data_IF_456835406855
#
_entry.id   IF_456835406855
#
_cell.length_a   1.000
_cell.length_b   1.000
_cell.length_c   1.000
_cell.angle_alpha   90.00
_cell.angle_beta   90.00
_cell.angle_gamma   90.00
#
_symmetry.space_group_name_H-M   'P 1'
#
loop_
_entity.id
_entity.type
_entity.pdbx_description
1 polymer ?
#
# COMPACT_ATOMS: atom_id res chain seq x y z
N UNK A 1 -0.17 14.44 8.05
CA UNK A 1 0.85 13.99 9.37
C UNK A 1 1.73 14.14 9.33
N UNK A 2 2.76 14.10 10.76
CA UNK A 2 4.15 14.63 10.27
C UNK A 2 5.20 13.90 11.08
N UNK A 3 6.38 13.81 10.97
CA UNK A 3 7.17 13.41 12.34
C UNK A 3 8.02 14.74 12.88
N UNK A 4 7.59 14.25 14.11
CA UNK A 4 8.37 15.59 14.89
C UNK A 4 9.02 14.52 16.10
N UNK A 5 10.40 14.75 16.58
CA UNK A 5 10.74 14.18 17.83
C UNK A 5 10.77 12.82 17.53
N UNK A 6 11.05 11.77 16.22
CA UNK A 6 11.19 10.55 16.13
C UNK A 6 9.01 10.09 16.33
N UNK A 7 8.32 10.92 16.21
CA UNK A 7 7.32 10.18 16.67
C UNK A 7 6.18 11.11 15.85
N UNK A 8 4.80 10.17 15.64
CA UNK A 8 4.01 11.02 14.57
C UNK A 8 2.98 11.80 15.04
N UNK A 9 2.85 12.57 14.67
CA UNK A 9 1.91 13.56 14.63
C UNK A 9 0.79 14.08 13.55
N UNK A 10 -0.17 14.45 13.82
CA UNK A 10 -1.86 14.55 13.11
C UNK A 10 -1.46 16.10 12.68
N UNK A 11 -2.18 16.21 11.52
CA UNK A 11 -1.98 17.65 11.13
C UNK A 11 -2.56 18.31 11.99
N UNK A 12 -3.62 18.43 13.17
CA UNK A 12 -4.01 19.34 13.94
C UNK A 12 -2.63 19.41 15.01
N UNK A 13 -1.58 18.94 15.05
CA UNK A 13 -0.57 19.16 16.22
C UNK A 13 -0.44 18.23 17.30
N UNK A 14 -1.45 17.43 17.20
CA UNK A 14 -1.27 16.11 18.09
C UNK A 14 -0.69 15.06 18.16
N UNK A 15 -0.07 14.55 18.84
CA UNK A 15 0.60 13.37 18.98
C UNK A 15 -0.43 11.84 18.80
N UNK A 16 -0.21 10.94 17.96
CA UNK A 16 -0.47 10.26 18.17
C UNK A 16 -0.39 8.94 19.29
N UNK A 17 -1.51 8.39 19.66
CA UNK A 17 -1.34 7.35 20.61
C UNK A 17 0.11 6.68 20.97
N UNK A 18 0.61 6.79 21.82
CA UNK A 18 1.83 5.65 22.24
C UNK A 18 1.74 4.71 23.08
N UNK A 19 2.27 3.47 22.89
CA UNK A 19 2.19 2.54 23.56
C UNK A 19 3.75 1.79 23.58
N UNK A 20 4.61 2.17 24.22
CA UNK A 20 6.01 1.86 24.31
C UNK A 20 6.16 0.08 24.55
N UNK A 21 6.17 -0.70 23.30
CA UNK A 21 6.70 -1.96 23.43
C UNK A 21 8.29 -1.71 23.79
N UNK A 22 8.00 -3.10 24.88
CA UNK A 22 9.75 -3.07 25.46
C UNK A 22 10.66 -3.92 24.33
N UNK A 23 9.89 -4.31 23.10
CA UNK A 23 11.10 -5.28 22.32
C UNK A 23 11.47 -4.51 20.94
N UNK A 24 12.57 -3.37 21.85
CA UNK A 24 13.48 -2.34 20.85
C UNK A 24 15.02 -2.68 20.94
N UNK A 25 15.46 -2.41 19.84
CA UNK A 25 16.66 -2.43 19.75
C UNK A 25 17.89 -1.20 20.02
N UNK A 26 18.54 -1.00 19.71
CA UNK A 26 19.73 0.61 19.62
C UNK A 26 18.70 1.81 19.09
N UNK A 27 19.61 2.15 18.45
CA UNK A 27 19.62 3.42 17.62
C UNK A 27 19.31 2.97 16.13
N UNK A 28 18.43 3.57 15.28
CA UNK A 28 18.42 3.22 13.74
C UNK A 28 18.31 4.19 12.95
N UNK A 29 19.03 3.50 11.94
CA UNK A 29 19.14 4.73 10.94
C UNK A 29 18.29 4.32 9.94
N UNK A 30 16.83 4.57 9.64
CA UNK A 30 16.07 3.45 8.35
C UNK A 30 16.21 3.74 7.25
N UNK A 31 15.96 2.91 5.98
CA UNK A 31 16.63 3.27 4.94
C UNK A 31 15.29 2.67 4.36
N UNK A 32 14.39 1.63 4.70
CA UNK A 32 13.30 1.12 3.97
C UNK A 32 12.07 1.18 4.78
N UNK A 33 10.75 1.39 4.24
CA UNK A 33 10.01 1.48 4.85
C UNK A 33 9.29 -0.34 4.42
N UNK A 34 8.60 -0.83 5.28
CA UNK A 34 8.32 -2.62 5.75
C UNK A 34 6.68 -2.56 6.08
N UNK A 35 5.91 -2.79 4.97
CA UNK A 35 4.30 -2.91 5.20
C UNK A 35 4.08 -4.71 5.69
N UNK A 36 3.47 -5.15 6.58
CA UNK A 36 2.95 -6.04 7.25
C UNK A 36 0.95 -6.16 7.32
N UNK A 37 0.80 -6.91 7.47
CA UNK A 37 -0.72 -7.39 8.79
C UNK A 37 -0.36 -8.08 9.46
N UNK A 38 -1.58 -7.71 10.53
CA UNK A 38 -1.23 -8.61 12.29
C UNK A 38 -1.64 -9.83 12.06
N UNK A 39 -2.23 -10.38 10.68
CA UNK A 39 -3.18 -11.69 11.27
C UNK A 39 -3.53 -11.76 12.50
N UNK A 40 -3.83 -10.54 13.33
CA UNK A 40 -5.09 -10.60 14.50
C UNK A 40 -6.22 -10.34 14.32
N UNK A 41 -7.12 -10.41 15.62
CA UNK A 41 -8.20 -10.57 15.81
C UNK A 41 -9.18 -8.86 15.24
N UNK A 42 -8.11 -8.22 15.90
CA UNK A 42 -8.23 -6.52 16.04
C UNK A 42 -7.38 -5.57 16.31
N UNK A 43 -7.21 -4.35 16.37
CA UNK A 43 -5.93 -3.86 16.24
C UNK A 43 -5.52 -3.61 17.86
N UNK A 44 -6.78 -3.41 18.54
CA UNK A 44 -6.50 -3.45 20.20
C UNK A 44 -5.68 -4.85 21.04
N UNK A 45 -6.08 -6.26 19.99
CA UNK A 45 -5.49 -7.19 20.52
C UNK A 45 -3.94 -7.26 19.94
N UNK A 46 -3.41 -7.18 18.78
CA UNK A 46 -2.65 -6.90 18.29
C UNK A 46 -1.47 -5.99 18.98
N UNK A 47 -2.27 -4.99 19.30
CA UNK A 47 -1.05 -3.74 20.10
C UNK A 47 -1.10 -4.49 21.65
N UNK A 48 -1.95 -4.72 22.26
CA UNK A 48 -1.38 -5.52 23.43
C UNK A 48 -0.52 -6.78 23.01
N UNK A 49 -0.62 -7.50 22.36
CA UNK A 49 0.66 -8.55 22.26
C UNK A 49 2.08 -7.81 21.99
N UNK A 50 1.74 -6.89 20.74
CA UNK A 50 3.36 -6.37 20.51
C UNK A 50 3.79 -5.41 21.54
N UNK A 51 3.37 -5.34 22.61
CA UNK A 51 3.94 -4.02 23.89
C UNK A 51 4.05 -5.37 24.87
N UNK A 52 4.01 -6.62 24.81
CA UNK A 52 4.19 -7.40 25.62
C UNK A 52 5.92 -7.63 25.95
N UNK A 53 6.72 -7.80 27.15
CA UNK A 53 7.94 -8.17 27.03
C UNK A 53 8.51 -9.78 26.66
N UNK A 54 7.37 -10.65 26.43
CA UNK A 54 7.42 -11.93 25.86
C UNK A 54 7.46 -12.26 24.70
N UNK A 55 6.63 -11.10 23.93
CA UNK A 55 6.54 -11.51 22.14
C UNK A 55 7.53 -11.58 21.32
N UNK A 56 8.71 -10.96 21.72
CA UNK A 56 9.89 -11.45 20.92
C UNK A 56 9.66 -10.48 19.43
N UNK A 57 8.61 -9.64 19.53
CA UNK A 57 8.32 -8.95 18.27
C UNK A 57 7.81 -7.46 18.87
N UNK A 58 7.98 -6.68 18.03
CA UNK A 58 7.08 -5.21 17.60
C UNK A 58 7.03 -4.41 16.09
N UNK A 59 6.14 -3.71 16.15
CA UNK A 59 6.45 -2.56 14.92
C UNK A 59 6.43 -1.10 15.56
N UNK A 60 6.39 -0.75 14.42
CA UNK A 60 6.82 1.57 14.77
C UNK A 60 5.63 1.25 15.13
N UNK A 61 4.38 1.33 13.82
CA UNK A 61 3.05 1.68 14.15
C UNK A 61 2.13 0.32 13.73
N UNK A 62 0.97 0.38 14.21
CA UNK A 62 -0.48 -0.73 14.21
C UNK A 62 -1.19 0.73 13.84
N UNK A 63 -1.88 0.36 12.34
CA UNK A 63 -2.93 1.04 12.03
C UNK A 63 -4.14 -0.05 12.08
N UNK A 64 -5.38 0.44 12.55
CA UNK A 64 -6.77 -0.50 12.68
C UNK A 64 -7.69 -0.15 11.47
N UNK A 65 -8.73 -0.18 11.63
CA UNK A 65 -9.24 -0.81 9.99
C UNK A 65 -10.20 0.34 9.96
N UNK A 66 -10.62 1.10 11.48
CA UNK A 66 -11.01 2.78 11.26
C UNK A 66 -10.17 3.91 11.02
N UNK A 67 -8.90 3.77 10.93
CA UNK A 67 -7.91 4.44 10.29
C UNK A 67 -7.13 5.18 12.23
N UNK A 68 -7.58 4.46 12.55
CA UNK A 68 -6.83 4.74 14.13
C UNK A 68 -5.18 4.38 14.56
N UNK A 69 -4.36 4.99 14.58
CA UNK A 69 -3.31 4.67 14.68
C UNK A 69 -2.73 4.54 16.08
N UNK A 70 -1.46 3.78 16.91
CA UNK A 70 -1.34 3.05 17.80
C UNK A 70 0.45 3.40 17.59
N UNK A 71 1.81 4.26 17.77
CA UNK A 71 2.84 3.92 17.83
C UNK A 71 3.36 3.39 18.88
N UNK A 72 4.17 2.65 18.62
CA UNK A 72 5.00 1.23 19.64
C UNK A 72 6.22 1.67 19.92
N UNK A 73 7.29 2.42 19.33
CA UNK A 73 8.56 2.46 18.68
C UNK A 73 8.85 3.83 18.40
N UNK A 74 9.69 4.27 19.35
CA UNK A 74 10.27 6.03 18.38
C UNK A 74 10.61 5.49 17.08
N UNK A 75 10.79 6.02 16.24
CA UNK A 75 11.42 6.01 14.42
C UNK A 75 13.13 5.83 14.61
N UNK A 76 13.37 6.66 15.58
CA UNK A 76 15.12 6.44 15.66
C UNK A 76 15.20 5.26 16.64
N UNK A 77 14.65 3.90 16.59
CA UNK A 77 14.93 2.81 17.78
C UNK A 77 14.28 1.77 16.76
N UNK A 78 15.35 0.63 17.23
CA UNK A 78 15.12 -0.27 16.13
C UNK A 78 13.79 -1.31 16.58
N UNK A 79 12.54 -1.76 15.57
CA UNK A 79 11.65 -2.46 15.95
C UNK A 79 12.02 -3.99 15.90
N UNK A 80 11.08 -4.84 16.13
CA UNK A 80 11.53 -6.52 15.63
C UNK A 80 10.60 -6.91 14.98
N UNK A 81 9.94 -6.36 14.09
CA UNK A 81 9.27 -6.52 13.26
C UNK A 81 9.39 -8.05 11.77
N UNK A 82 10.41 -7.36 11.38
CA UNK A 82 11.09 -8.05 10.18
C UNK A 82 11.62 -9.83 9.98
N UNK A 83 11.91 -9.77 10.99
CA UNK A 83 13.32 -11.09 11.76
C UNK A 83 14.37 -11.16 10.86
N UNK A 84 14.38 -13.00 10.67
CA UNK A 84 15.56 -12.98 9.34
C UNK A 84 14.68 -12.69 7.91
N UNK A 85 15.72 -11.75 7.55
CA UNK A 85 15.18 -10.99 6.24
C UNK A 85 16.38 -10.43 5.29
N UNK A 86 16.23 -10.81 3.99
CA UNK A 86 17.33 -9.94 2.90
C UNK A 86 16.54 -9.17 1.95
N UNK A 87 16.90 -8.13 1.78
CA UNK A 87 16.78 -6.99 0.12
C UNK A 87 17.85 -6.26 -0.58
N UNK A 88 18.03 -6.78 -1.44
CA UNK A 88 18.92 -6.05 -2.22
C UNK A 88 20.35 -6.16 -1.34
N UNK A 89 21.10 -7.18 -1.17
CA UNK A 89 22.45 -7.24 -0.49
C UNK A 89 22.39 -6.91 0.89
N UNK A 90 21.51 -6.09 1.80
CA UNK A 90 21.29 -5.96 2.65
C UNK A 90 20.61 -6.90 4.12
N UNK A 91 21.25 -7.57 4.59
CA UNK A 91 20.26 -8.32 5.47
C UNK A 91 20.11 -7.88 6.92
N UNK A 92 19.07 -8.42 7.85
CA UNK A 92 18.32 -8.40 9.27
C UNK A 92 17.57 -6.90 9.37
N UNK A 93 16.99 -7.15 8.35
CA UNK A 93 15.96 -5.42 7.72
C UNK A 93 15.44 -4.29 9.38
N UNK A 94 15.36 -5.50 10.06
CA UNK A 94 15.21 -4.54 11.53
C UNK A 94 15.82 -3.42 11.76
N UNK A 95 17.41 -3.55 11.66
CA UNK A 95 17.73 -2.69 12.33
C UNK A 95 18.50 -1.89 10.71
N UNK A 96 17.11 -1.68 9.47
CA UNK A 96 17.29 -0.76 8.52
C UNK A 96 15.93 -0.76 8.49
N UNK A 97 14.80 -0.61 8.60
CA UNK A 97 13.82 0.19 8.47
C UNK A 97 12.92 0.42 9.46
N UNK A 98 11.57 1.01 9.12
CA UNK A 98 10.21 0.80 9.94
C UNK A 98 9.50 0.38 9.51
N UNK A 99 8.75 -0.37 10.22
CA UNK A 99 7.54 -1.61 10.02
C UNK A 99 6.20 -0.66 10.67
N UNK A 100 5.03 -1.07 9.44
CA UNK A 100 4.17 -0.41 9.76
C UNK A 100 2.99 -1.87 9.92
N UNK A 101 2.07 -2.18 10.94
CA UNK A 101 1.43 -3.15 10.99
C UNK A 101 -0.42 -2.54 10.59
N UNK A 102 -0.79 -3.48 10.05
CA UNK A 102 -2.36 -2.91 9.40
C UNK A 102 -2.92 -4.10 9.94
N UNK A 103 -4.08 -3.53 10.61
CA UNK A 103 -4.78 -4.53 11.24
C UNK A 103 -5.99 -5.01 10.29
N UNK A 104 -5.52 -6.71 10.14
CA UNK A 104 -6.28 -7.35 8.69
C UNK A 104 -5.50 -8.72 9.18
N UNK A 105 -6.69 -9.86 9.01
CA UNK A 105 -6.79 -11.18 9.55
C UNK A 105 -5.49 -12.00 8.01
N UNK A 106 -5.62 -11.07 7.25
CA UNK A 106 -4.66 -11.79 6.30
C UNK A 106 -4.95 -12.94 5.40
N UNK A 107 -4.52 -13.88 5.55
CA UNK A 107 -4.82 -15.46 4.68
C UNK A 107 -5.67 -15.71 5.50
N UNK A 108 -7.50 -16.20 4.49
CA UNK A 108 -8.27 -16.85 4.75
C UNK A 108 -8.44 -18.32 4.36
N UNK A 109 -8.89 -19.33 4.88
CA UNK A 109 -9.18 -20.47 3.98
C UNK A 109 -10.82 -20.76 4.12
N UNK A 110 -10.72 -21.36 2.91
CA UNK A 110 -12.43 -21.96 2.47
C UNK A 110 -12.72 -22.77 3.62
N UNK A 111 -13.41 -22.94 4.48
CA UNK A 111 -13.98 -24.02 4.92
C UNK A 111 -15.94 -23.85 4.76
N UNK A 112 -16.50 -25.03 4.08
CA UNK A 112 -17.77 -24.72 3.12
C UNK A 112 -17.76 -23.44 2.63
N UNK A 113 -18.57 -22.53 2.29
CA UNK A 113 -18.93 -21.39 2.01
C UNK A 113 -18.44 -20.33 2.63
N UNK A 114 -17.82 -20.18 3.79
CA UNK A 114 -17.07 -19.71 4.55
C UNK A 114 -15.48 -19.38 4.15
N UNK A 115 -15.42 -18.28 4.04
CA UNK A 115 -13.81 -17.52 4.50
C UNK A 115 -13.83 -17.81 5.91
N UNK A 116 -12.59 -18.22 6.03
CA UNK A 116 -11.99 -18.28 7.56
C UNK A 116 -10.80 -17.63 8.45
N UNK A 117 -10.59 -17.30 9.11
CA UNK A 117 -9.31 -16.58 9.42
C UNK A 117 -8.70 -17.90 10.12
N UNK A 118 -7.62 -17.76 10.81
CA UNK A 118 -6.85 -18.75 11.30
C UNK A 118 -7.56 -19.09 12.89
N UNK A 119 -7.95 -18.19 13.63
CA UNK A 119 -8.27 -18.02 14.70
C UNK A 119 -10.13 -17.91 15.32
N UNK A 120 -10.76 -18.54 13.47
CA UNK A 120 -12.05 -19.05 13.15
C UNK A 120 -13.01 -17.81 12.88
N UNK A 121 -12.66 -16.92 12.83
CA UNK A 121 -13.32 -15.76 12.67
C UNK A 121 -13.82 -16.20 11.15
N UNK A 122 -15.17 -15.82 10.45
CA UNK A 122 -15.62 -15.95 9.16
C UNK A 122 -15.60 -14.47 8.54
N UNK A 123 -15.34 -14.22 7.49
CA UNK A 123 -15.31 -12.50 6.81
C UNK A 123 -16.68 -13.22 6.01
N UNK A 124 -17.40 -12.12 5.47
CA UNK A 124 -18.47 -12.20 4.43
C UNK A 124 -17.19 -11.60 3.06
N UNK A 125 -18.11 -12.76 1.94
CA UNK A 125 -17.53 -12.63 0.75
C UNK A 125 -16.75 -11.24 -0.62
N UNK A 126 -17.82 -10.37 0.03
CA UNK A 126 -17.13 -8.58 0.01
C UNK A 126 -16.15 -8.04 0.56
N UNK A 127 -15.31 -8.82 1.57
CA UNK A 127 -14.93 -8.71 2.25
C UNK A 127 -13.22 -9.59 2.11
N UNK A 128 -13.26 -10.66 0.94
CA UNK A 128 -12.43 -11.06 0.59
C UNK A 128 -11.89 -11.32 -0.79
N UNK A 129 -10.69 -10.99 -1.30
CA UNK A 129 -10.35 -10.98 -1.98
C UNK A 129 -9.77 -12.34 -2.59
N UNK A 130 -10.02 -13.62 -3.29
CA UNK A 130 -9.48 -14.67 -4.29
C UNK A 130 -8.17 -14.43 -4.80
N UNK A 131 -6.98 -14.49 -4.45
CA UNK A 131 -5.69 -14.73 -5.04
C UNK A 131 -4.87 -15.89 -4.95
N UNK A 132 -3.95 -16.18 -6.03
CA UNK A 132 -2.92 -17.27 -5.50
C UNK A 132 -2.19 -17.06 -4.14
N UNK A 133 -1.63 -18.42 -3.32
CA UNK A 133 -0.69 -17.72 -2.65
C UNK A 133 0.85 -17.58 -3.16
N UNK A 134 1.47 -17.02 -3.06
CA UNK A 134 2.93 -16.57 -3.54
C UNK A 134 3.88 -17.79 -3.79
N UNK A 135 3.91 -18.07 -5.45
CA UNK A 135 4.63 -19.57 -5.31
C UNK A 135 3.93 -20.49 -5.73
N UNK A 136 1.82 -20.31 -5.88
CA UNK A 136 1.68 -21.47 -5.71
C UNK A 136 0.28 -21.51 -7.24
N UNK A 137 -0.52 -22.19 -7.57
CA UNK A 137 -1.41 -22.09 -8.18
C UNK A 137 -3.05 -22.56 -7.02
N UNK A 138 -2.35 -22.51 -5.57
CA UNK A 138 -3.63 -22.43 -4.94
C UNK A 138 -4.40 -21.36 -4.36
N UNK A 139 -5.81 -21.29 -4.85
CA UNK A 139 -6.43 -19.86 -4.40
C UNK A 139 -6.58 -20.06 -3.16
N UNK A 140 -6.36 -18.78 -2.69
CA UNK A 140 -6.76 -18.21 -1.14
C UNK A 140 -7.45 -17.07 -0.67
N UNK A 141 -8.71 -16.78 0.43
CA UNK A 141 -9.12 -16.21 0.24
C UNK A 141 -7.97 -15.02 1.26
N UNK A 142 -8.04 -13.36 1.13
CA UNK A 142 -7.56 -12.91 1.69
C UNK A 142 -8.17 -11.75 1.95
N UNK A 143 -8.18 -11.52 3.21
CA UNK A 143 -9.14 -9.92 4.02
C UNK A 143 -8.54 -8.78 3.14
N UNK A 144 -9.75 -7.78 2.74
CA UNK A 144 -9.32 -6.51 2.70
C UNK A 144 -8.93 -5.75 3.10
N UNK A 145 -8.41 -4.37 2.63
CA UNK A 145 -8.08 -3.03 3.80
C UNK A 145 -9.10 -2.27 3.49
N UNK A 146 -9.56 -2.29 4.39
CA UNK A 146 -10.64 -0.78 4.55
C UNK A 146 -9.64 0.56 3.80
N UNK A 147 -11.09 1.36 3.02
CA UNK A 147 -10.55 2.58 2.38
C UNK A 147 -10.14 3.66 3.49
N UNK A 148 -10.68 3.23 4.78
CA UNK A 148 -9.80 4.47 5.55
C UNK A 148 -8.37 4.64 5.97
N UNK A 149 -8.18 2.71 6.53
CA UNK A 149 -6.80 2.23 7.09
C UNK A 149 -5.76 2.12 6.05
N UNK A 150 -6.45 2.47 4.99
CA UNK A 150 -5.20 2.66 3.55
C UNK A 150 -5.09 3.93 3.02
N UNK A 151 -5.61 4.95 3.56
CA UNK A 151 -5.47 6.31 3.19
C UNK A 151 -4.71 6.84 4.62
N UNK A 152 -5.11 6.42 5.74
CA UNK A 152 -4.23 6.69 7.33
C UNK A 152 -2.61 6.00 7.00
N UNK A 153 -2.72 4.41 6.73
CA UNK A 153 -1.13 3.96 5.88
C UNK A 153 -0.63 5.49 4.73
N UNK A 154 -1.28 5.27 4.10
CA UNK A 154 -0.69 6.52 2.90
C UNK A 154 -0.14 7.45 3.38
N UNK A 155 -1.01 8.47 4.24
CA UNK A 155 -0.61 9.49 4.88
C UNK A 155 0.47 9.16 5.91
N UNK A 156 0.41 8.32 6.59
CA UNK A 156 1.69 7.80 7.68
C UNK A 156 3.18 7.41 7.09
N UNK A 157 2.98 6.87 5.69
CA UNK A 157 4.03 6.39 5.05
C UNK A 157 4.97 7.49 4.33
N UNK A 158 3.98 8.62 4.16
CA UNK A 158 4.62 10.08 3.25
C UNK A 158 5.47 10.32 4.63
N UNK A 159 4.80 10.44 5.95
CA UNK A 159 5.12 11.49 6.50
C UNK A 159 6.86 10.97 6.86
N UNK A 160 6.88 9.79 7.48
CA UNK A 160 8.00 9.00 7.45
C UNK A 160 8.83 8.76 6.57
N UNK A 161 8.77 8.42 5.47
CA UNK A 161 9.43 8.72 4.05
C UNK A 161 10.05 10.14 3.66
N UNK A 162 9.49 10.58 3.98
CA UNK A 162 9.93 12.53 4.27
C UNK A 162 10.61 12.52 5.14
N UNK A 163 10.41 12.39 6.48
CA UNK A 163 11.28 12.95 7.27
C UNK A 163 12.51 11.65 7.58
N UNK A 164 12.48 10.93 6.68
CA UNK A 164 14.02 9.79 6.99
C UNK A 164 14.29 9.68 5.42
N UNK A 165 14.28 10.29 4.24
CA UNK A 165 14.50 10.21 3.15
C UNK A 165 14.20 9.21 2.67
N UNK A 166 13.42 7.73 2.97
CA UNK A 166 13.12 6.68 2.61
C UNK A 166 13.11 6.61 0.76
N UNK A 167 13.90 5.40 0.35
CA UNK A 167 13.61 5.36 -1.20
C UNK A 167 12.76 3.96 -1.56
N UNK A 168 12.08 3.20 -0.90
CA UNK A 168 12.05 1.96 -1.19
C UNK A 168 10.69 1.77 -0.12
N UNK A 169 9.76 1.14 -0.54
CA UNK A 169 8.63 0.46 0.22
C UNK A 169 8.33 -0.92 0.04
N UNK A 170 8.65 -2.24 1.15
CA UNK A 170 8.38 -3.42 0.62
C UNK A 170 7.52 -4.12 1.66
N UNK A 171 6.82 -5.20 0.82
CA UNK A 171 6.38 -6.05 2.25
C UNK A 171 7.34 -6.55 2.75
N UNK A 172 6.47 -7.88 3.78
CA UNK A 172 7.17 -8.84 4.63
C UNK A 172 7.84 -9.78 3.75
N UNK A 173 6.95 -10.23 2.71
CA UNK A 173 7.14 -11.01 1.88
C UNK A 173 7.75 -11.03 0.64
N UNK A 174 8.47 -9.63 0.18
CA UNK A 174 9.44 -9.11 -0.46
C UNK A 174 10.87 -9.83 0.44
N UNK A 175 11.05 -9.29 1.32
CA UNK A 175 12.21 -9.23 2.04
C UNK A 175 12.88 -10.92 3.11
N UNK A 176 11.32 -11.45 3.36
CA UNK A 176 11.30 -12.69 3.49
C UNK A 176 10.98 -14.08 2.51
N UNK A 177 11.36 -14.60 1.46
CA UNK A 177 10.26 -14.94 0.81
C UNK A 177 10.26 -16.76 1.18
N UNK A 178 9.36 -16.85 1.12
CA UNK A 178 8.55 -18.22 1.24
C UNK A 178 8.36 -18.39 3.01
N UNK A 179 8.95 -17.56 4.01
CA UNK A 179 8.61 -17.32 5.11
C UNK A 179 7.22 -16.67 5.59
N UNK A 180 7.33 -15.57 4.70
CA UNK A 180 6.12 -14.43 5.26
C UNK A 180 5.30 -14.21 3.71
N UNK A 181 4.14 -14.17 3.99
CA UNK A 181 3.46 -13.68 2.96
C UNK A 181 2.48 -11.88 2.63
N UNK A 182 2.40 -11.22 4.29
CA UNK A 182 2.27 -10.17 4.71
C UNK A 182 2.84 -9.07 3.78
N UNK A 183 2.27 -7.87 3.08
CA UNK A 183 0.75 -7.62 3.34
C UNK A 183 0.25 -8.67 2.06
N UNK A 184 0.51 -9.22 1.74
CA UNK A 184 -0.25 -10.07 0.53
C UNK A 184 -0.82 -9.11 -0.16
N UNK A 185 -1.97 -9.97 -1.51
CA UNK A 185 -2.17 -9.38 -2.88
C UNK A 185 -3.29 -8.25 -2.35
N UNK A 186 -3.84 -8.27 -1.61
CA UNK A 186 -5.05 -7.43 -1.29
C UNK A 186 -4.30 -6.33 -0.78
N UNK A 187 -3.05 -5.92 -0.11
CA UNK A 187 -2.20 -4.89 -0.47
C UNK A 187 -2.33 -4.32 -1.51
N UNK A 188 -2.50 -2.70 -1.78
CA UNK A 188 -2.60 -2.25 -2.68
C UNK A 188 -1.11 -1.52 -3.45
N UNK A 189 0.37 -2.64 -2.97
CA UNK A 189 1.30 -1.68 -2.77
C UNK A 189 2.02 -1.47 -4.05
N UNK A 190 1.51 -1.81 -5.33
CA UNK A 190 1.87 -0.98 -6.33
C UNK A 190 1.72 0.46 -6.68
N UNK A 191 0.03 0.70 -6.33
CA UNK A 191 -0.72 1.72 -6.16
C UNK A 191 0.22 2.57 -5.07
N UNK A 192 0.60 2.00 -3.91
CA UNK A 192 1.30 3.05 -2.80
C UNK A 192 3.06 3.75 -3.24
N UNK A 193 3.38 2.64 -3.94
CA UNK A 193 5.02 2.80 -4.62
C UNK A 193 4.65 4.09 -5.39
N UNK A 194 3.47 4.07 -6.45
CA UNK A 194 3.38 4.98 -7.57
C UNK A 194 2.88 6.43 -6.32
N UNK A 195 2.07 6.51 -5.85
CA UNK A 195 1.60 7.32 -4.67
C UNK A 195 2.89 7.88 -3.94
N UNK A 196 3.67 7.16 -3.55
CA UNK A 196 4.88 8.15 -2.49
C UNK A 196 6.05 8.19 -3.16
N UNK A 197 6.34 7.18 -4.27
CA UNK A 197 7.68 7.47 -5.13
C UNK A 197 7.62 7.72 -6.58
N UNK A 198 6.31 8.16 -6.90
CA UNK A 198 6.44 8.31 -8.29
C UNK A 198 6.21 9.68 -8.50
N UNK A 199 7.60 10.24 -9.37
CA UNK A 199 8.67 11.22 -9.35
C UNK A 199 7.53 12.48 -8.68
N UNK A 200 7.85 13.63 -8.17
CA UNK A 200 7.95 14.76 -8.38
C UNK A 200 9.04 15.44 -9.37
N UNK A 201 9.78 14.61 -9.53
CA UNK A 201 11.39 14.90 -10.80
C UNK A 201 11.10 13.62 -11.76
N UNK A 202 9.90 12.61 -11.89
CA UNK A 202 9.65 12.34 -13.48
C UNK A 202 8.59 12.49 -13.37
N UNK A 203 8.40 13.49 -14.47
CA UNK A 203 6.95 13.75 -15.27
C UNK A 203 7.20 12.59 -15.78
N UNK A 204 6.30 11.10 -15.62
CA UNK A 204 5.90 9.81 -16.28
C UNK A 204 5.40 11.13 -17.59
N UNK A 205 6.24 10.59 -18.91
CA UNK A 205 5.92 11.51 -20.32
C UNK A 205 4.91 11.93 -19.93
N UNK A 206 4.18 13.29 -19.97
CA UNK A 206 3.18 13.94 -20.42
C UNK A 206 1.91 13.51 -20.87
N UNK A 207 1.84 12.67 -21.62
CA UNK A 207 0.84 12.63 -23.12
C UNK A 207 -0.22 13.85 -23.24
N UNK A 208 -0.11 14.09 -24.48
CA UNK A 208 -1.55 14.84 -24.91
C UNK A 208 -2.41 14.00 -25.71
N UNK A 209 -3.72 14.11 -25.58
CA UNK A 209 -4.36 13.70 -26.71
C UNK A 209 -3.95 14.52 -28.21
N UNK A 210 -3.95 13.93 -29.54
CA UNK A 210 -3.85 15.00 -30.70
C UNK A 210 -4.95 15.15 -31.31
N UNK A 211 -6.08 14.59 -30.85
CA UNK A 211 -7.46 14.45 -31.29
C UNK A 211 -8.57 14.73 -30.23
N UNK A 212 -9.92 14.90 -30.27
CA UNK A 212 -10.87 14.73 -29.98
C UNK A 212 -11.22 13.12 -29.48
N UNK A 213 -10.58 12.53 -28.48
CA UNK A 213 -10.25 11.31 -28.04
C UNK A 213 -11.14 10.19 -27.51
N UNK A 214 -12.00 8.73 -27.99
CA UNK A 214 -12.39 8.35 -27.12
C UNK A 214 -11.51 7.71 -26.42
N UNK A 215 -12.22 7.53 -25.03
CA UNK A 215 -11.59 6.92 -23.87
C UNK A 215 -12.78 5.33 -23.48
N UNK A 216 -12.26 4.88 -22.85
CA UNK A 216 -13.40 3.17 -23.73
C UNK A 216 -13.06 2.29 -21.94
N UNK A 217 -13.73 1.77 -21.60
CA UNK A 217 -13.28 1.00 -19.87
C UNK A 217 -12.47 -0.53 -20.80
N UNK A 218 -12.00 -0.95 -21.92
CA UNK A 218 -10.94 -2.09 -22.39
C UNK A 218 -10.13 -1.24 -23.26
N UNK A 219 -8.98 -2.29 -23.54
CA UNK A 219 -8.35 -2.11 -25.11
C UNK A 219 -9.17 -2.40 -26.73
N UNK A 220 -9.76 -1.98 -26.91
CA UNK A 220 -10.59 -1.90 -28.19
C UNK A 220 -11.81 -1.39 -28.56
N UNK A 221 -12.21 -1.07 -29.67
CA UNK A 221 -13.44 -0.15 -30.30
C UNK A 221 -14.51 -0.81 -29.98
N UNK A 222 -14.54 -2.22 -29.30
CA UNK A 222 -15.59 -3.27 -28.87
C UNK A 222 -15.95 -2.66 -27.17
N UNK A 223 -14.97 -1.96 -26.34
CA UNK A 223 -15.52 -1.76 -25.23
C UNK A 223 -16.40 -0.33 -25.06
N UNK A 224 -17.07 -0.40 -24.31
CA UNK A 224 -18.15 1.06 -23.95
C UNK A 224 -16.91 1.94 -23.76
N UNK A 225 -17.30 3.21 -24.38
CA UNK A 225 -17.17 4.79 -23.77
C UNK A 225 -17.30 4.52 -22.41
N UNK A 226 -16.39 5.79 -21.63
CA UNK A 226 -16.80 6.30 -20.23
C UNK A 226 -17.32 7.34 -20.47
N UNK A 227 -18.50 7.82 -19.59
CA UNK A 227 -19.50 8.92 -20.04
C UNK A 227 -18.81 10.56 -20.44
N UNK A 228 -17.50 10.44 -19.55
CA UNK A 228 -16.89 11.93 -20.09
C UNK A 228 -16.12 11.67 -21.65
N UNK A 229 -16.37 10.82 -22.10
CA UNK A 229 -15.98 10.47 -23.67
C UNK A 229 -16.94 11.39 -25.04
N UNK A 230 -16.09 12.12 -25.56
CA UNK A 230 -14.53 12.39 -26.04
C UNK A 230 -13.89 13.12 -25.02
N UNK A 231 -12.37 12.83 -24.55
CA UNK A 231 -11.73 13.64 -24.20
C UNK A 231 -11.58 14.74 -24.83
N UNK A 232 -11.60 15.91 -24.38
CA UNK A 232 -10.71 17.11 -25.48
C UNK A 232 -9.58 16.85 -26.27
N UNK A 233 -8.98 17.12 -27.33
CA UNK A 233 -7.54 17.47 -27.92
C UNK A 233 -7.00 18.26 -26.37
N UNK A 234 -5.63 18.05 -26.61
CA UNK A 234 -4.82 18.61 -25.61
C UNK A 234 -4.83 17.99 -24.49
N UNK A 235 -6.03 17.37 -23.67
CA UNK A 235 -6.27 16.26 -22.98
C UNK A 235 -5.10 16.00 -22.21
N UNK A 236 -4.53 16.30 -21.02
CA UNK A 236 -3.14 15.86 -20.80
C UNK A 236 -3.50 14.31 -19.71
N UNK A 237 -2.35 13.62 -20.61
CA UNK A 237 -2.69 11.55 -19.61
C UNK A 237 -1.35 11.43 -19.55
N UNK A 238 -1.42 10.49 -18.31
CA UNK A 238 -0.69 9.97 -17.71
C UNK A 238 -0.44 7.80 -18.46
N UNK A 239 0.47 7.48 -19.29
CA UNK A 239 0.43 6.35 -19.65
C UNK A 239 0.44 5.31 -18.59
N UNK A 240 -0.63 4.76 -18.26
CA UNK A 240 -0.37 3.62 -16.74
C UNK A 240 0.39 1.90 -17.67
N UNK A 241 -0.17 1.50 -18.72
CA UNK A 241 0.51 0.28 -19.98
C UNK A 241 -0.43 0.44 -20.84
N UNK A 242 0.53 -0.52 -21.43
CA UNK A 242 0.10 -1.18 -22.98
C UNK A 242 -0.37 -1.79 -23.34
N UNK A 243 -1.51 -2.36 -24.32
CA UNK A 243 -1.81 -3.14 -25.12
C UNK A 243 -1.99 -3.24 -26.27
N UNK A 244 -1.09 -3.79 -27.13
CA UNK A 244 -0.81 -3.36 -28.43
C UNK A 244 -1.24 -1.80 -29.05
N UNK A 245 -1.45 -1.61 -29.49
CA UNK A 245 -1.92 0.11 -29.91
C UNK A 245 -2.92 0.68 -29.36
N UNK A 246 -3.83 -0.01 -27.70
CA UNK A 246 -3.84 0.48 -26.83
C UNK A 246 -3.16 1.01 -25.54
N UNK A 247 -3.32 1.96 -25.02
CA UNK A 247 -3.09 2.91 -24.32
C UNK A 247 -4.07 2.45 -22.61
N UNK A 248 -3.59 2.52 -21.53
CA UNK A 248 -4.34 2.33 -20.39
C UNK A 248 -4.00 4.05 -19.68
N UNK A 249 -4.64 5.04 -19.57
CA UNK A 249 -4.16 6.32 -19.46
C UNK A 249 -5.24 6.53 -17.66
N UNK A 250 -4.14 7.37 -17.16
CA UNK A 250 -4.79 8.64 -16.06
C UNK A 250 -5.14 9.37 -17.01
N UNK A 251 -6.02 10.30 -16.74
CA UNK A 251 -6.43 11.38 -17.18
C UNK A 251 -6.02 12.57 -15.79
N UNK A 252 -5.08 13.54 -16.43
CA UNK A 252 -4.65 14.86 -15.23
C UNK A 252 -5.58 15.79 -15.54
N UNK A 253 -5.55 16.13 -13.98
CA UNK A 253 -7.39 17.13 -14.17
C UNK A 253 -8.33 16.77 -14.18
N UNK A 254 -9.11 17.88 -14.73
CA UNK A 254 -10.85 17.62 -14.94
C UNK A 254 -11.50 17.79 -16.37
N UNK A 255 -12.24 16.66 -16.48
CA UNK A 255 -12.85 16.41 -18.07
C UNK A 255 -14.74 17.05 -18.03
N UNK A 256 -15.31 17.69 -17.99
CA UNK A 256 -16.38 17.44 -17.39
C UNK A 256 -17.13 17.36 -15.89
N UNK A 257 -16.05 18.14 -15.47
CA UNK A 257 -16.68 18.15 -14.02
C UNK A 257 -16.53 16.98 -13.20
N UNK A 258 -15.42 15.88 -14.02
CA UNK A 258 -14.85 14.67 -13.41
C UNK A 258 -13.22 14.69 -13.26
N UNK A 259 -13.24 13.83 -11.89
CA UNK A 259 -11.61 13.26 -12.05
C UNK A 259 -11.11 12.46 -11.59
N UNK A 260 -10.02 11.68 -11.93
CA UNK A 260 -9.67 10.10 -11.13
C UNK A 260 -10.21 9.65 -12.38
N UNK A 261 -9.93 10.40 -13.72
CA UNK A 261 -10.30 9.29 -14.89
C UNK A 261 -9.68 7.97 -15.46
N UNK A 262 -9.80 7.34 -15.53
CA UNK A 262 -9.35 6.14 -15.57
C UNK A 262 -9.77 5.29 -17.21
N UNK A 263 -9.06 4.76 -17.98
CA UNK A 263 -9.59 4.29 -19.20
C UNK A 263 -8.48 3.66 -20.23
N UNK A 264 -9.18 3.73 -21.32
CA UNK A 264 -8.14 2.77 -22.45
C UNK A 264 -8.44 4.14 -23.95
N UNK A 265 -7.52 4.38 -23.95
CA UNK A 265 -7.54 5.14 -25.64
C UNK A 265 -6.13 4.83 -26.43
N UNK A 266 -6.68 4.96 -28.13
CA UNK A 266 -5.44 4.42 -29.34
C UNK A 266 -4.22 5.49 -29.10
N UNK A 267 -2.83 4.42 -28.81
CA UNK A 267 -1.84 5.31 -28.96
C UNK A 267 -1.83 6.18 -30.28
N UNK A 268 -1.95 5.59 -31.11
CA UNK A 268 -1.90 6.70 -32.55
C UNK A 268 -2.54 8.10 -32.32
N UNK A 269 -3.41 8.20 -31.33
CA UNK A 269 -3.93 9.57 -30.96
C UNK A 269 -3.51 10.47 -29.93
N UNK A 270 -2.50 9.84 -29.55
CA UNK A 270 -1.67 10.67 -28.07
C UNK A 270 -0.12 11.37 -28.67
N UNK A 271 0.62 11.59 -27.94
CA UNK A 271 1.79 12.52 -28.61
C UNK A 271 2.27 12.80 -26.85
N UNK A 272 3.39 11.77 -26.84
CA UNK A 272 4.43 12.34 -25.47
C UNK A 272 4.43 14.14 -25.82
N UNK A 273 4.44 15.04 -24.82
CA UNK A 273 4.38 16.41 -24.92
C UNK A 273 6.10 16.59 -23.81
N UNK A 274 7.15 16.79 -24.40
CA UNK A 274 8.23 17.52 -24.10
C UNK A 274 8.06 18.51 -23.33
#
# INVERSE_FOLDING_TARGET
MQVQDHRLVLDNGDPVRFEASPNQGGALKPRFLVMHYTAGRDAESSIRWLTRSDARASAHLVIARDGAITQLVPFDRVAWHAGPSRWQGVSGLNHHSIGIELDNAGLLERKGERWCAWFGTAYPAEEVMEAPLRGSSRICGWHLYTPEQLDVALEASRAIIHAYGLRELLGHDDISPGRKFDPGPAFPMGSFRAKLFGRAEDEAPTYATTVNLNIRRGPGTHHDRLDVSPLPKGTPLEVLREDGSWRQVNVRGEVQGQRDIQGWVHGDYIRRSD
#
